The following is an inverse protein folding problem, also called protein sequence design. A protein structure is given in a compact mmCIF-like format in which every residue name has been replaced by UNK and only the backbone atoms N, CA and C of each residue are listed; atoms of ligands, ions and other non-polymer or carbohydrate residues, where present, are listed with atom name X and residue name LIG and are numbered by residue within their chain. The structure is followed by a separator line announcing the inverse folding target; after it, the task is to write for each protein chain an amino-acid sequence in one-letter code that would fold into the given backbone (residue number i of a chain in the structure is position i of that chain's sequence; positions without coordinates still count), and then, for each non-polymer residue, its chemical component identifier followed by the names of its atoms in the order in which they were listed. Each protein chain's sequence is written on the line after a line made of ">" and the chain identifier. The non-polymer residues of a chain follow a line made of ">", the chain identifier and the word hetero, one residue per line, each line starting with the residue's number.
data_IF_188243849227
#
_entry.id   IF_188243849227
#
_cell.length_a   1.000
_cell.length_b   1.000
_cell.length_c   1.000
_cell.angle_alpha   90.00
_cell.angle_beta   90.00
_cell.angle_gamma   90.00
#
_symmetry.space_group_name_H-M   'P 1'
#
loop_
_entity.id
_entity.type
_entity.pdbx_description
1 polymer ?
#
# COMPACT_ATOMS: atom_id res chain seq x y z
N UNK A 1 4.55 2.68 -9.47
CA UNK A 1 4.62 1.21 -8.46
C UNK A 1 2.95 1.22 -8.10
N UNK A 2 2.68 0.13 -8.66
CA UNK A 2 1.38 -0.90 -7.64
C UNK A 2 1.68 -1.99 -6.84
N UNK A 3 0.67 -1.89 -5.98
CA UNK A 3 1.31 -2.74 -5.10
C UNK A 3 -0.53 -3.69 -5.17
N UNK A 4 -0.90 -5.00 -5.05
CA UNK A 4 -1.48 -5.73 -5.56
C UNK A 4 -1.97 -6.81 -4.53
N UNK A 5 -3.26 -6.67 -3.68
CA UNK A 5 -3.16 -7.49 -2.15
C UNK A 5 -4.40 -8.74 -2.75
N UNK A 6 -4.12 -9.70 -2.35
CA UNK A 6 -5.03 -10.79 -2.09
C UNK A 6 -6.27 -10.18 -1.37
N UNK A 7 -5.85 -10.17 0.17
CA UNK A 7 -7.04 -9.39 0.97
C UNK A 7 -7.43 -8.22 0.54
N UNK A 8 -8.29 -7.99 0.60
CA UNK A 8 -9.29 -6.72 0.25
C UNK A 8 -8.97 -5.76 1.50
N UNK A 9 -9.23 -6.27 2.53
CA UNK A 9 -8.68 -5.13 3.93
C UNK A 9 -7.60 -4.58 3.42
N UNK A 10 -6.67 -4.95 3.04
CA UNK A 10 -4.97 -4.84 2.81
C UNK A 10 -5.14 -3.80 2.39
N UNK A 11 -5.64 -4.19 1.11
CA UNK A 11 -5.82 -3.32 -0.56
C UNK A 11 -6.44 -1.77 -0.03
N UNK A 12 -7.25 -1.96 0.36
CA UNK A 12 -8.09 -0.61 1.01
C UNK A 12 -6.99 0.09 1.54
N UNK A 13 -6.50 -0.35 2.74
CA UNK A 13 -5.36 0.67 3.47
C UNK A 13 -4.61 0.70 2.67
N UNK A 14 -3.81 0.20 1.58
CA UNK A 14 -2.95 0.79 1.13
C UNK A 14 -3.88 2.09 -0.28
N UNK A 15 -4.91 1.65 -0.41
CA UNK A 15 -5.23 2.32 -1.92
C UNK A 15 -5.40 3.82 -0.97
N UNK A 16 -5.77 4.07 0.40
CA UNK A 16 -5.81 5.36 1.45
C UNK A 16 -4.71 5.54 1.15
N UNK A 17 -4.19 4.95 1.69
CA UNK A 17 -2.58 5.33 2.31
C UNK A 17 -1.96 6.40 0.95
N UNK A 18 -2.36 5.05 -0.21
CA UNK A 18 -1.86 6.20 -1.77
C UNK A 18 -2.27 7.32 -1.82
N UNK A 19 -3.88 8.05 -1.74
CA UNK A 19 -4.01 8.72 -1.65
C UNK A 19 -3.59 9.62 -0.78
N UNK A 20 -3.27 9.62 0.60
CA UNK A 20 -3.31 10.70 1.20
C UNK A 20 -1.51 10.61 0.56
N UNK A 21 -0.74 10.06 0.41
CA UNK A 21 0.68 10.48 0.56
C UNK A 21 1.13 10.44 -0.84
N UNK A 22 0.34 10.41 -2.34
CA UNK A 22 0.85 10.39 -3.48
C UNK A 22 2.25 11.11 -3.99
N UNK A 23 2.56 12.21 -2.64
CA UNK A 23 3.85 12.65 -3.28
C UNK A 23 5.49 12.05 -3.23
N UNK A 24 4.83 10.75 -2.08
CA UNK A 24 5.97 10.47 -1.47
C UNK A 24 5.90 8.59 -1.80
N UNK A 25 6.51 8.71 -2.86
CA UNK A 25 6.91 7.02 -3.24
C UNK A 25 7.49 6.18 -3.13
N UNK A 26 8.07 6.88 -1.91
CA UNK A 26 9.49 5.88 -1.35
C UNK A 26 8.49 5.32 -0.16
N UNK A 27 8.11 6.44 0.86
CA UNK A 27 6.90 6.10 1.78
C UNK A 27 6.11 4.71 1.49
N UNK A 28 5.29 4.80 0.14
CA UNK A 28 4.40 4.00 -0.51
C UNK A 28 4.67 2.50 -0.56
N UNK A 29 6.22 2.48 -1.18
CA UNK A 29 6.87 1.40 -1.22
C UNK A 29 7.10 0.49 -0.38
N UNK A 30 7.78 1.11 1.07
CA UNK A 30 7.32 1.13 1.83
C UNK A 30 6.16 -0.10 2.60
N UNK A 31 5.55 0.69 2.65
CA UNK A 31 4.31 0.26 3.02
C UNK A 31 3.21 -0.58 2.21
N UNK A 32 3.92 -0.91 0.48
CA UNK A 32 3.36 -1.90 0.35
C UNK A 32 4.37 -3.10 0.63
N UNK A 33 5.25 -3.16 0.89
CA UNK A 33 6.26 -4.11 1.12
C UNK A 33 5.56 -5.15 2.00
N UNK A 34 5.84 -4.04 3.59
CA UNK A 34 4.80 -4.38 4.76
C UNK A 34 3.44 -4.64 4.44
N UNK A 35 2.79 -4.46 3.91
CA UNK A 35 1.02 -4.76 3.75
C UNK A 35 1.30 -6.23 3.30
N UNK A 36 2.62 -5.95 2.32
CA UNK A 36 2.81 -7.63 1.40
C UNK A 36 3.03 -8.90 2.53
N UNK A 37 3.61 -8.49 3.37
CA UNK A 37 4.08 -9.24 4.15
C UNK A 37 2.91 -9.60 5.44
N UNK A 38 2.15 -9.06 5.42
CA UNK A 38 1.34 -9.46 6.61
C UNK A 38 0.09 -10.17 5.45
N UNK A 39 -0.30 -10.42 4.13
CA UNK A 39 -0.85 -11.45 3.76
C UNK A 39 -0.51 -13.12 4.19
#
# INVERSE_FOLDING_TARGET
>A
MVFTFKNQYLQGVYDKTAKCYANEPEFLQAVGEVLQSLE
#
